data_IF_948290111691
#
_entry.id   IF_948290111691
#
_cell.length_a   1.000
_cell.length_b   1.000
_cell.length_c   1.000
_cell.angle_alpha   90.00
_cell.angle_beta   90.00
_cell.angle_gamma   90.00
#
_symmetry.space_group_name_H-M   'P 1'
#
loop_
_entity.id
_entity.type
_entity.pdbx_description
1 polymer ?
#
# COMPACT_ATOMS: atom_id res chain seq x y z
N UNK A 1 -21.39 -35.74 -28.45
CA UNK A 1 -20.49 -35.70 -29.13
C UNK A 1 -19.41 -34.40 -29.44
N UNK A 2 -18.23 -34.04 -29.12
CA UNK A 2 -17.10 -33.95 -29.95
C UNK A 2 -16.52 -33.35 -28.84
N UNK A 3 -15.36 -33.82 -28.54
CA UNK A 3 -13.68 -33.76 -27.83
C UNK A 3 -13.07 -32.63 -28.62
N UNK A 4 -12.55 -31.74 -27.73
CA UNK A 4 -11.61 -31.19 -28.93
C UNK A 4 -10.70 -30.76 -27.63
N UNK A 5 -9.73 -31.95 -27.12
CA UNK A 5 -8.18 -31.65 -26.87
C UNK A 5 -7.78 -30.13 -27.24
N UNK A 6 -7.09 -29.46 -26.65
CA UNK A 6 -6.15 -28.73 -27.34
C UNK A 6 -5.49 -28.37 -26.33
N UNK A 7 -4.30 -29.25 -26.35
CA UNK A 7 -2.85 -28.76 -25.44
C UNK A 7 -2.13 -27.80 -26.59
N UNK A 8 -1.95 -26.76 -25.58
CA UNK A 8 -0.88 -25.98 -25.52
C UNK A 8 0.36 -26.19 -24.32
N UNK A 9 1.12 -27.07 -24.97
CA UNK A 9 2.31 -26.71 -24.11
C UNK A 9 3.33 -25.85 -24.94
N UNK A 10 3.53 -24.85 -24.18
CA UNK A 10 4.65 -23.54 -24.37
C UNK A 10 5.34 -23.24 -23.61
N UNK A 11 6.76 -24.06 -22.97
CA UNK A 11 7.95 -23.52 -22.56
C UNK A 11 8.45 -22.49 -23.49
N UNK A 12 8.98 -21.76 -22.13
CA UNK A 12 10.06 -20.83 -22.48
C UNK A 12 10.71 -20.33 -21.09
N UNK A 13 11.49 -20.92 -20.91
CA UNK A 13 12.11 -20.39 -19.84
C UNK A 13 13.41 -19.05 -20.76
N UNK A 14 13.61 -17.99 -20.11
CA UNK A 14 15.00 -16.97 -20.24
C UNK A 14 15.12 -16.38 -19.09
N UNK A 15 16.21 -17.01 -18.12
CA UNK A 15 17.15 -16.69 -17.41
C UNK A 15 17.84 -15.59 -18.15
N UNK A 16 18.19 -14.54 -17.65
CA UNK A 16 18.85 -13.49 -17.87
C UNK A 16 19.56 -12.87 -16.49
N UNK A 17 20.85 -13.56 -15.88
CA UNK A 17 21.55 -13.14 -15.24
C UNK A 17 22.65 -12.17 -15.15
N UNK A 18 21.99 -10.90 -14.77
CA UNK A 18 23.21 -10.12 -14.81
C UNK A 18 23.89 -9.79 -14.00
N UNK A 19 24.78 -10.52 -13.66
CA UNK A 19 26.32 -10.12 -13.16
C UNK A 19 26.83 -9.07 -13.37
N UNK A 20 26.73 -7.77 -12.36
CA UNK A 20 27.61 -5.99 -12.71
C UNK A 20 28.40 -6.57 -11.56
N UNK A 21 29.84 -7.40 -11.44
CA UNK A 21 30.99 -6.64 -10.37
C UNK A 21 31.59 -5.26 -10.41
N UNK A 22 31.78 -4.26 -9.79
CA UNK A 22 32.29 -3.13 -10.24
C UNK A 22 33.04 -3.11 -8.65
N UNK A 23 34.54 -3.41 -8.85
CA UNK A 23 35.77 -3.34 -8.31
C UNK A 23 36.04 -1.94 -8.20
N UNK A 24 36.23 -1.34 -7.61
CA UNK A 24 36.97 0.19 -7.28
C UNK A 24 37.88 0.67 -6.28
N UNK A 25 38.99 0.20 -5.83
CA UNK A 25 39.77 0.21 -4.50
C UNK A 25 40.18 1.62 -5.04
N UNK A 26 41.22 2.89 -3.81
CA UNK A 26 41.84 2.48 -3.31
C UNK A 26 41.95 3.39 -1.89
N UNK A 27 42.21 2.71 -1.63
CA UNK A 27 43.52 3.73 -0.21
C UNK A 27 43.58 5.02 0.34
N UNK A 28 43.36 5.01 1.31
CA UNK A 28 44.50 5.26 2.18
C UNK A 28 44.52 5.56 4.21
N UNK A 29 44.72 5.18 4.58
CA UNK A 29 45.11 5.27 5.97
C UNK A 29 45.16 6.46 6.54
N UNK A 30 44.56 7.03 6.98
CA UNK A 30 45.24 7.47 8.82
C UNK A 30 44.28 7.66 10.53
N UNK A 31 44.16 6.78 11.15
CA UNK A 31 43.58 7.24 12.94
C UNK A 31 44.59 7.64 12.87
N UNK A 32 43.99 8.06 14.57
CA UNK A 32 43.55 7.54 15.58
C UNK A 32 42.96 8.71 16.32
N UNK A 33 42.25 8.40 17.02
CA UNK A 33 42.02 9.08 18.57
C UNK A 33 40.36 9.65 18.85
N UNK A 34 39.81 8.88 20.18
CA UNK A 34 39.29 8.89 21.06
C UNK A 34 38.02 10.18 21.46
N UNK A 35 36.82 10.01 21.09
CA UNK A 35 35.76 10.67 22.36
C UNK A 35 34.72 9.61 22.68
N UNK A 36 34.33 9.14 23.67
CA UNK A 36 33.30 8.75 23.77
C UNK A 36 32.18 10.16 24.23
N UNK A 37 31.28 10.52 23.21
CA UNK A 37 29.62 10.86 24.00
C UNK A 37 28.48 9.78 23.58
N UNK A 38 28.39 9.68 24.71
CA UNK A 38 26.86 8.89 24.49
C UNK A 38 25.57 10.54 24.01
N UNK A 39 25.23 10.33 23.39
CA UNK A 39 24.19 11.21 23.11
C UNK A 39 22.96 10.40 23.09
N UNK A 40 22.20 10.96 24.27
CA UNK A 40 20.72 10.31 24.42
C UNK A 40 19.77 10.59 23.18
N UNK A 41 18.92 9.78 22.95
CA UNK A 41 18.37 10.04 21.55
C UNK A 41 17.38 11.24 22.13
N UNK A 42 17.31 12.22 21.67
CA UNK A 42 16.25 12.89 22.09
C UNK A 42 15.13 12.89 21.27
N UNK A 43 13.65 12.02 21.56
CA UNK A 43 12.76 12.02 20.96
C UNK A 43 12.63 13.56 20.51
N UNK A 44 12.56 14.30 19.51
CA UNK A 44 12.40 15.37 18.99
C UNK A 44 10.84 15.20 18.04
N UNK A 45 9.89 15.30 19.48
CA UNK A 45 8.40 15.61 18.58
C UNK A 45 8.13 15.97 17.58
N UNK A 46 8.69 15.08 16.43
CA UNK A 46 8.07 16.03 15.16
C UNK A 46 6.48 16.32 14.81
N UNK A 47 6.24 17.48 15.81
CA UNK A 47 4.70 17.49 15.46
C UNK A 47 4.67 18.44 13.48
N UNK A 48 4.48 17.39 13.05
CA UNK A 48 4.58 17.51 11.69
C UNK A 48 2.84 18.22 11.88
N UNK A 49 2.82 19.63 11.26
CA UNK A 49 1.73 20.55 10.56
C UNK A 49 0.38 20.23 10.17
N UNK A 50 -0.42 19.31 10.60
CA UNK A 50 -1.72 18.90 10.20
C UNK A 50 -1.81 19.87 8.23
N UNK A 51 -1.84 18.40 7.83
CA UNK A 51 -1.82 19.45 6.10
C UNK A 51 -3.19 19.99 6.06
N UNK A 52 -3.06 21.30 5.59
CA UNK A 52 -4.39 22.41 5.55
C UNK A 52 -5.46 21.57 4.86
N UNK A 53 -5.20 20.83 3.56
CA UNK A 53 -6.18 20.04 2.78
C UNK A 53 -7.41 19.31 3.88
N UNK A 54 -8.73 19.77 3.34
CA UNK A 54 -9.90 19.12 4.09
C UNK A 54 -9.55 17.34 3.48
N UNK A 55 -9.71 16.05 4.27
CA UNK A 55 -9.65 15.20 3.91
C UNK A 55 -10.97 14.37 4.01
N UNK A 56 -11.91 15.13 3.81
CA UNK A 56 -13.24 14.44 3.80
C UNK A 56 -13.46 14.33 2.49
N UNK A 57 -13.20 14.98 0.63
CA UNK A 57 -13.01 14.78 -0.53
C UNK A 57 -12.38 13.21 -0.56
N UNK A 58 -11.03 13.27 0.35
CA UNK A 58 -10.21 12.18 -0.16
C UNK A 58 -10.77 10.47 0.51
N UNK A 59 -11.54 11.06 1.87
CA UNK A 59 -12.76 9.71 1.59
C UNK A 59 -13.17 9.43 1.07
N UNK A 60 -14.06 10.21 0.39
CA UNK A 60 -15.29 9.37 -0.95
C UNK A 60 -14.44 9.22 -2.22
N UNK A 61 -13.51 9.74 -2.35
CA UNK A 61 -12.56 9.01 -3.37
C UNK A 61 -11.76 7.79 -2.84
N UNK A 62 -11.81 7.45 -1.92
CA UNK A 62 -11.50 6.03 -1.36
C UNK A 62 -12.32 5.04 -1.59
N UNK A 63 -13.88 5.20 -0.75
CA UNK A 63 -14.81 4.78 -0.99
C UNK A 63 -15.24 4.36 -2.75
N UNK A 64 -15.15 5.23 -3.49
CA UNK A 64 -15.41 5.36 -4.68
C UNK A 64 -14.15 4.17 -5.31
N UNK A 65 -13.27 4.38 -5.11
CA UNK A 65 -11.82 3.34 -5.48
C UNK A 65 -11.75 1.78 -4.77
N UNK A 66 -12.88 1.80 -4.05
CA UNK A 66 -13.16 0.73 -3.19
C UNK A 66 -14.06 -0.16 -3.92
N UNK A 67 -15.52 0.97 -4.20
CA UNK A 67 -16.48 0.05 -5.29
C UNK A 67 -16.08 -0.74 -6.49
N UNK A 68 -15.25 0.70 -6.87
CA UNK A 68 -14.08 0.21 -8.47
C UNK A 68 -13.67 -1.33 -8.63
N UNK A 69 -12.94 -1.42 -7.19
CA UNK A 69 -11.99 -2.57 -6.87
C UNK A 69 -13.24 -3.91 -6.96
N UNK A 70 -14.04 -3.99 -6.49
CA UNK A 70 -15.13 -4.50 -6.11
C UNK A 70 -15.63 -5.27 -7.18
N UNK A 71 -16.25 -3.69 -8.52
CA UNK A 71 -16.84 -4.12 -9.61
C UNK A 71 -15.59 -4.74 -10.57
N UNK A 72 -14.91 -4.37 -10.66
CA UNK A 72 -13.60 -5.44 -11.87
C UNK A 72 -13.44 -6.23 -11.51
N UNK A 73 -13.23 -6.57 -9.89
CA UNK A 73 -12.63 -7.74 -9.69
C UNK A 73 -14.47 -8.84 -10.15
N UNK A 74 -15.33 -8.42 -9.90
CA UNK A 74 -16.53 -9.19 -10.07
C UNK A 74 -16.35 -9.42 -11.60
N UNK A 75 -15.85 -8.11 -12.53
CA UNK A 75 -16.11 -8.57 -14.27
C UNK A 75 -15.11 -9.12 -14.24
N UNK A 76 -13.50 -9.33 -13.66
CA UNK A 76 -12.42 -10.08 -14.16
C UNK A 76 -11.99 -9.46 -14.80
N UNK A 77 -11.54 -8.17 -14.79
CA UNK A 77 -11.01 -6.83 -15.16
C UNK A 77 -9.73 -6.47 -14.39
N UNK A 78 -8.72 -7.41 -14.26
CA UNK A 78 -7.49 -7.49 -13.54
C UNK A 78 -6.63 -6.51 -13.28
N UNK A 79 -6.45 -6.21 -14.45
CA UNK A 79 -5.55 -4.89 -14.52
C UNK A 79 -6.35 -3.47 -14.45
N UNK A 80 -7.44 -3.40 -14.27
CA UNK A 80 -8.09 -2.12 -14.43
C UNK A 80 -8.39 -2.16 -12.24
N UNK A 81 -8.82 -3.69 -11.64
CA UNK A 81 -8.81 -3.72 -10.53
C UNK A 81 -7.40 -3.20 -9.74
N UNK A 82 -5.91 -3.95 -9.96
CA UNK A 82 -5.07 -3.54 -9.88
C UNK A 82 -4.90 -1.82 -9.56
N UNK A 83 -4.84 -1.41 -10.77
CA UNK A 83 -5.06 0.24 -11.07
C UNK A 83 -5.67 1.18 -9.91
N UNK A 84 -6.95 0.66 -9.97
CA UNK A 84 -7.85 1.24 -9.16
C UNK A 84 -7.30 1.34 -7.64
N UNK A 85 -6.80 -0.11 -7.08
CA UNK A 85 -6.17 -0.31 -5.67
C UNK A 85 -5.06 0.34 -5.86
N UNK A 86 -3.76 0.34 -6.74
CA UNK A 86 -3.01 1.91 -6.70
C UNK A 86 -3.72 2.73 -6.37
N UNK A 87 -4.67 3.58 -6.80
CA UNK A 87 -5.14 4.63 -6.33
C UNK A 87 -5.65 4.71 -5.22
N UNK A 88 -6.22 3.93 -4.68
CA UNK A 88 -6.84 3.65 -2.91
C UNK A 88 -5.68 3.23 -2.06
N UNK A 89 -4.47 2.97 -2.18
CA UNK A 89 -3.33 3.10 -1.39
C UNK A 89 -2.82 4.57 -1.77
N UNK A 90 -2.73 5.46 -2.60
CA UNK A 90 -2.38 6.00 -2.84
C UNK A 90 -3.34 7.68 -2.04
N UNK A 91 -4.58 7.10 -2.26
CA UNK A 91 -5.27 7.90 -1.33
C UNK A 91 -5.15 7.82 0.22
N UNK A 92 -4.93 6.38 0.49
CA UNK A 92 -4.51 6.13 1.98
C UNK A 92 -3.31 6.90 2.51
N UNK A 93 -2.07 7.16 1.59
CA UNK A 93 -1.18 7.83 2.25
C UNK A 93 -1.04 9.15 2.16
N UNK A 94 -2.29 9.89 1.70
CA UNK A 94 -2.54 11.20 1.68
C UNK A 94 -3.67 11.83 3.04
N UNK A 95 -4.55 10.67 3.13
CA UNK A 95 -5.08 10.36 4.69
C UNK A 95 -4.67 10.51 5.62
N UNK A 96 -4.12 9.62 5.74
CA UNK A 96 -2.87 9.11 6.76
C UNK A 96 -2.24 10.28 7.83
N UNK A 97 -2.45 11.57 7.11
CA UNK A 97 -1.16 12.63 8.18
C UNK A 97 -2.47 13.64 8.70
N UNK A 98 -3.19 13.40 7.82
CA UNK A 98 -4.90 14.15 8.47
C UNK A 98 -5.05 13.07 10.37
N UNK A 99 -4.77 12.09 10.62
CA UNK A 99 -5.17 11.00 11.48
C UNK A 99 -4.46 11.63 12.65
N UNK A 100 -4.70 11.59 13.83
CA UNK A 100 -3.91 11.85 15.06
C UNK A 100 -3.88 10.50 15.88
N UNK A 101 -4.65 9.37 15.73
CA UNK A 101 -4.81 8.01 15.78
C UNK A 101 -3.53 7.32 15.28
N UNK A 102 -2.73 6.34 15.84
CA UNK A 102 -1.50 6.01 15.35
C UNK A 102 -2.05 4.33 15.07
N UNK A 103 -2.92 3.52 16.10
CA UNK A 103 -3.52 2.26 15.39
C UNK A 103 -4.72 2.46 14.29
N UNK A 104 -5.42 3.86 14.18
CA UNK A 104 -6.12 3.78 12.67
C UNK A 104 -5.72 3.79 12.12
N UNK A 105 -4.40 4.71 11.97
CA UNK A 105 -3.31 4.86 10.65
C UNK A 105 -3.03 3.66 10.15
N UNK A 106 -2.44 2.67 10.92
CA UNK A 106 -1.98 1.14 10.65
C UNK A 106 -3.09 0.11 9.93
N UNK A 107 -3.99 0.74 11.10
CA UNK A 107 -5.26 -0.28 10.45
C UNK A 107 -5.58 -0.14 8.93
N UNK A 108 -5.70 1.38 8.71
CA UNK A 108 -6.20 1.47 7.30
C UNK A 108 -5.11 1.47 6.42
N UNK A 109 -3.89 1.89 6.48
CA UNK A 109 -2.63 1.48 5.67
C UNK A 109 -2.73 -0.44 5.59
N UNK A 110 -2.91 -1.16 6.48
CA UNK A 110 -2.88 -2.45 6.41
C UNK A 110 -4.08 -3.18 5.67
N UNK A 111 -5.62 -2.58 5.59
CA UNK A 111 -6.59 -2.90 4.92
C UNK A 111 -6.46 -2.85 3.74
N UNK A 112 -5.67 -1.43 3.29
CA UNK A 112 -5.50 -1.42 2.02
C UNK A 112 -4.15 -2.32 1.47
N UNK A 113 -3.19 -2.10 2.22
CA UNK A 113 -2.18 -3.40 1.28
C UNK A 113 -2.76 -4.89 1.32
N UNK A 114 -3.56 -5.17 2.13
CA UNK A 114 -4.62 -6.43 2.67
C UNK A 114 -5.17 -6.55 0.99
N UNK A 115 -6.05 -5.78 0.34
CA UNK A 115 -6.69 -5.49 -0.82
C UNK A 115 -5.44 -5.52 -1.85
N UNK A 116 -4.73 -4.94 -1.70
CA UNK A 116 -3.88 -4.49 -2.70
C UNK A 116 -3.10 -6.03 -2.87
N UNK A 117 -2.47 -7.06 -2.25
CA UNK A 117 -2.16 -8.36 -1.86
C UNK A 117 -3.27 -9.46 -2.76
N UNK A 118 -4.41 -8.87 -2.01
CA UNK A 118 -5.30 -9.96 -2.91
C UNK A 118 -5.64 -9.96 -4.03
N UNK A 119 -5.98 -8.96 -4.60
CA UNK A 119 -6.06 -8.35 -6.07
C UNK A 119 -5.02 -8.89 -6.75
N UNK A 120 -3.70 -8.47 -6.64
CA UNK A 120 -1.97 -8.75 -7.28
C UNK A 120 -1.76 -10.32 -7.19
N UNK A 121 -2.61 -11.28 -6.27
CA UNK A 121 -2.36 -12.85 -6.07
C UNK A 121 -2.80 -12.97 -7.34
N UNK A 122 -1.82 -14.30 -8.16
CA UNK A 122 -2.21 -14.41 -9.61
C UNK A 122 -3.35 -15.10 -10.19
N UNK A 123 -4.23 -15.69 -8.96
CA UNK A 123 -5.74 -15.96 -9.36
C UNK A 123 -6.61 -15.27 -8.26
N UNK A 124 -7.27 -13.71 -8.71
CA UNK A 124 -8.29 -12.96 -8.29
C UNK A 124 -9.18 -13.67 -7.74
N UNK A 125 -9.31 -13.67 -6.62
CA UNK A 125 -10.91 -13.88 -5.93
C UNK A 125 -11.78 -12.88 -5.68
N UNK A 126 -12.99 -12.73 -6.45
CA UNK A 126 -13.56 -11.38 -6.02
C UNK A 126 -14.76 -11.76 -4.85
N UNK A 127 -14.88 -12.94 -4.57
CA UNK A 127 -15.18 -13.00 -2.59
C UNK A 127 -14.31 -12.55 -1.74
N UNK A 128 -12.75 -12.96 -1.98
CA UNK A 128 -12.00 -12.65 -1.37
C UNK A 128 -11.75 -11.40 -1.03
N UNK A 129 -12.11 -10.55 -2.22
CA UNK A 129 -11.86 -8.96 -2.27
C UNK A 129 -13.04 -8.14 -1.61
N UNK A 130 -14.22 -8.88 -2.00
CA UNK A 130 -15.32 -8.01 -1.35
C UNK A 130 -15.55 -8.28 0.34
N UNK A 131 -14.57 -9.65 0.68
CA UNK A 131 -14.80 -9.68 2.24
C UNK A 131 -13.78 -8.56 2.95
N UNK A 132 -12.40 -8.03 2.43
CA UNK A 132 -11.58 -6.67 2.99
C UNK A 132 -11.89 -5.90 2.30
N UNK A 133 -12.46 -5.48 1.43
CA UNK A 133 -13.20 -4.44 1.50
C UNK A 133 -14.12 -4.13 2.02
N UNK A 134 -14.85 -4.65 2.76
CA UNK A 134 -16.33 -4.82 3.65
C UNK A 134 -15.64 -4.51 4.83
N UNK A 135 -14.48 -5.24 5.40
CA UNK A 135 -13.46 -4.62 6.98
C UNK A 135 -12.85 -3.28 6.36
N UNK A 136 -12.43 -3.36 5.48
CA UNK A 136 -11.62 -1.49 4.87
C UNK A 136 -12.57 -0.50 5.02
N UNK A 137 -13.70 -0.78 4.82
CA UNK A 137 -15.06 0.31 5.36
C UNK A 137 -15.53 0.63 6.48
N UNK A 138 -15.51 -0.33 7.47
CA UNK A 138 -15.52 -0.33 8.86
C UNK A 138 -14.41 0.54 9.31
N UNK A 139 -13.44 0.32 8.89
CA UNK A 139 -11.88 1.18 9.60
C UNK A 139 -12.45 2.86 8.42
N UNK A 140 -13.03 2.80 7.87
CA UNK A 140 -13.55 3.84 6.82
C UNK A 140 -14.09 4.82 7.65
N UNK A 141 -15.20 4.02 8.34
CA UNK A 141 -16.64 4.90 9.71
C UNK A 141 -15.84 4.97 10.49
N UNK A 142 -14.56 4.60 11.15
CA UNK A 142 -14.49 5.05 12.44
C UNK A 142 -13.19 6.57 12.38
N UNK A 143 -12.57 6.19 11.28
CA UNK A 143 -11.23 7.26 10.52
C UNK A 143 -12.51 8.46 10.02
N UNK A 144 -13.60 8.50 9.32
CA UNK A 144 -14.49 9.50 8.97
C UNK A 144 -14.72 10.59 10.33
N UNK A 145 -15.15 9.20 11.33
CA UNK A 145 -15.71 9.81 12.74
C UNK A 145 -14.64 10.56 13.42
N UNK A 146 -13.70 10.14 13.63
CA UNK A 146 -12.19 10.43 13.88
C UNK A 146 -11.73 11.73 13.45
N UNK A 147 -12.12 12.21 11.42
CA UNK A 147 -11.43 13.05 11.27
C UNK A 147 -12.58 14.44 11.35
N UNK A 148 -14.00 13.78 11.99
CA UNK A 148 -14.61 15.21 11.90
C UNK A 148 -14.58 15.73 13.30
N UNK A 149 -14.44 14.54 14.16
CA UNK A 149 -13.91 15.33 16.08
C UNK A 149 -12.84 16.09 15.96
N UNK A 150 -11.54 16.32 14.74
CA UNK A 150 -10.58 16.68 14.85
C UNK A 150 -10.94 18.20 14.40
N UNK A 151 -11.98 18.45 13.64
CA UNK A 151 -12.32 20.08 12.66
C UNK A 151 -13.32 20.65 13.61
N UNK A 152 -13.75 20.21 15.20
CA UNK A 152 -14.31 21.14 15.76
C UNK A 152 -13.06 21.56 17.38
#
# INVERSE_FOLDING_TARGET
MKKSKVLFAMLTIIAVVSLVAGCGSSEKATQPTTASQEQAAGHEGHSAAMPKEDPMPMMKDLDKSLQDVVKQAKAGQTMDAQKSTAQLVSTVEKIVPHMMDANLKDSLRKAAGDIKNTVNAGKMDPGAIEGKVKAMQEIMKSTTSHLQTMQH
#
